data_IF_375139750549
#
_entry.id   IF_375139750549
#
_cell.length_a   1.000
_cell.length_b   1.000
_cell.length_c   1.000
_cell.angle_alpha   90.00
_cell.angle_beta   90.00
_cell.angle_gamma   90.00
#
_symmetry.space_group_name_H-M   'P 1'
#
loop_
_entity.id
_entity.type
_entity.pdbx_description
1 polymer ?
#
# COMPACT_ATOMS: atom_id res chain seq x y z
N UNK A 1 7.16 7.82 -9.89
CA UNK A 1 5.07 8.00 -9.71
C UNK A 1 5.09 6.51 -9.51
N UNK A 2 3.76 5.76 -8.67
CA UNK A 2 3.36 4.20 -8.90
C UNK A 2 3.33 3.73 -10.22
N UNK A 3 4.27 2.55 -10.36
CA UNK A 3 3.59 2.03 -11.71
C UNK A 3 1.96 1.70 -12.18
N UNK A 4 1.33 1.78 -13.15
CA UNK A 4 0.17 1.40 -13.50
C UNK A 4 0.19 1.88 -15.06
N UNK A 5 -0.92 0.96 -15.43
CA UNK A 5 -1.23 -0.27 -14.77
C UNK A 5 -0.13 -1.07 -14.26
N UNK A 6 -0.96 -1.93 -13.24
CA UNK A 6 -0.16 -2.76 -12.50
C UNK A 6 -0.76 -4.05 -12.09
N UNK A 7 0.33 -4.89 -11.40
CA UNK A 7 -0.72 -6.61 -11.38
C UNK A 7 0.58 -6.98 -10.40
N UNK A 8 -0.01 -7.43 -9.11
CA UNK A 8 0.36 -8.59 -8.15
C UNK A 8 0.11 -9.75 -8.09
N UNK A 9 1.45 -10.64 -7.99
CA UNK A 9 1.59 -11.85 -7.87
C UNK A 9 1.77 -12.08 -6.17
N UNK A 10 0.34 -12.99 -5.93
CA UNK A 10 0.55 -13.26 -4.30
C UNK A 10 1.59 -14.14 -3.67
N UNK A 11 1.80 -14.95 -4.30
CA UNK A 11 2.72 -16.35 -4.44
C UNK A 11 4.28 -15.80 -4.79
N UNK A 12 4.56 -14.84 -5.31
CA UNK A 12 6.11 -14.70 -5.26
C UNK A 12 5.92 -13.23 -4.68
N UNK A 13 4.93 -12.33 -4.49
CA UNK A 13 4.73 -11.08 -3.40
C UNK A 13 4.90 -9.57 -4.38
N UNK A 14 5.51 -9.64 -5.63
CA UNK A 14 6.27 -9.62 -6.85
C UNK A 14 4.91 -8.56 -7.72
N UNK A 15 5.61 -7.29 -7.71
CA UNK A 15 4.64 -6.61 -9.04
C UNK A 15 5.35 -6.88 -10.26
N UNK A 16 3.91 -6.48 -11.09
CA UNK A 16 4.43 -6.56 -12.60
C UNK A 16 3.58 -5.29 -13.21
N UNK A 17 4.75 -4.37 -14.00
CA UNK A 17 3.91 -3.68 -14.56
C UNK A 17 3.68 -3.78 -16.55
N UNK A 18 3.09 -3.35 -17.34
CA UNK A 18 2.66 -3.81 -18.61
C UNK A 18 3.69 -4.28 -19.38
N UNK A 19 5.17 -3.96 -19.31
CA UNK A 19 6.07 -4.26 -20.04
C UNK A 19 6.28 -5.66 -19.49
N UNK A 20 6.59 -5.97 -18.33
CA UNK A 20 6.75 -7.20 -17.45
C UNK A 20 5.62 -8.19 -18.19
N UNK A 21 4.70 -8.47 -18.51
CA UNK A 21 3.73 -9.09 -18.32
C UNK A 21 3.97 -9.46 -20.01
N UNK A 22 4.09 -8.46 -20.80
CA UNK A 22 4.02 -8.86 -22.64
C UNK A 22 5.15 -9.83 -22.76
N UNK A 23 6.33 -10.00 -21.83
CA UNK A 23 7.22 -11.38 -21.98
C UNK A 23 6.60 -12.65 -20.93
N UNK A 24 5.74 -12.39 -20.04
CA UNK A 24 5.65 -14.16 -19.30
C UNK A 24 4.68 -14.69 -19.79
N UNK A 25 4.47 -16.19 -19.19
CA UNK A 25 4.03 -17.14 -19.98
C UNK A 25 2.86 -17.66 -19.59
N UNK A 26 1.68 -17.67 -19.94
CA UNK A 26 -0.14 -18.24 -20.06
C UNK A 26 0.27 -18.16 -18.73
N UNK A 27 0.57 -18.91 -18.20
CA UNK A 27 0.51 -19.37 -16.61
C UNK A 27 0.41 -18.70 -15.61
N UNK A 28 1.78 -17.71 -15.87
CA UNK A 28 1.83 -16.99 -15.30
C UNK A 28 1.15 -15.34 -14.70
N UNK A 29 0.73 -15.14 -15.93
CA UNK A 29 -0.29 -14.50 -15.96
C UNK A 29 -1.94 -14.13 -15.66
N UNK A 30 -1.88 -15.66 -15.32
CA UNK A 30 -3.40 -16.28 -14.82
C UNK A 30 -3.40 -16.43 -13.24
N UNK A 31 -1.90 -16.08 -12.71
CA UNK A 31 -1.46 -15.76 -11.37
C UNK A 31 -1.28 -14.63 -10.75
N UNK A 32 -1.70 -13.73 -11.36
CA UNK A 32 -1.60 -11.74 -11.47
C UNK A 32 -3.08 -11.31 -11.77
N UNK A 33 -3.12 -10.61 -10.28
CA UNK A 33 -4.17 -9.89 -9.95
C UNK A 33 -3.80 -8.35 -10.22
N UNK A 34 -4.79 -7.91 -11.49
CA UNK A 34 -4.89 -6.64 -11.51
C UNK A 34 -5.18 -5.57 -10.42
N UNK A 35 -4.24 -4.37 -9.98
CA UNK A 35 -4.53 -4.03 -8.73
C UNK A 35 -3.54 -2.64 -8.62
N UNK A 36 -3.63 -1.72 -8.10
CA UNK A 36 -3.03 -0.82 -7.88
C UNK A 36 -2.38 -0.62 -6.28
N UNK A 37 -3.08 -1.50 -5.43
CA UNK A 37 -2.84 -1.18 -4.34
C UNK A 37 -2.39 -2.82 -3.17
N UNK A 38 -1.98 -3.06 -2.61
CA UNK A 38 -2.81 -4.22 -1.86
C UNK A 38 -2.39 -3.59 0.04
N UNK A 39 -3.40 -4.28 0.68
CA UNK A 39 -3.82 -4.13 2.33
C UNK A 39 -3.27 -5.57 2.57
N UNK A 40 -2.34 -5.68 3.61
CA UNK A 40 -1.61 -6.73 4.38
C UNK A 40 -0.91 -6.65 5.62
N UNK A 41 -1.11 -7.34 7.19
CA UNK A 41 -0.34 -6.76 7.94
C UNK A 41 1.03 -6.94 7.86
N UNK A 42 1.96 -6.23 8.54
CA UNK A 42 3.57 -6.08 8.07
C UNK A 42 4.03 -7.59 9.26
N UNK A 43 5.22 -8.15 8.51
CA UNK A 43 5.50 -9.25 9.66
C UNK A 43 6.16 -9.19 10.19
N UNK A 44 7.34 -8.06 10.20
CA UNK A 44 8.43 -8.61 11.23
C UNK A 44 8.70 -6.51 11.69
N UNK A 45 7.99 -6.12 11.52
CA UNK A 45 8.08 -4.18 12.24
C UNK A 45 9.09 -3.62 11.15
N UNK A 46 9.97 -4.36 10.29
CA UNK A 46 11.04 -3.44 9.90
C UNK A 46 11.22 -2.50 8.29
N UNK A 47 9.47 -2.58 8.04
CA UNK A 47 9.45 -1.70 6.76
C UNK A 47 9.23 0.09 7.33
N UNK A 48 9.63 0.42 6.67
CA UNK A 48 9.08 2.01 6.52
C UNK A 48 8.38 2.63 6.01
N UNK A 49 7.65 3.56 6.61
CA UNK A 49 6.54 4.09 5.64
C UNK A 49 6.91 4.93 4.46
N UNK A 50 6.66 5.17 3.65
CA UNK A 50 7.14 5.92 2.29
C UNK A 50 6.71 7.27 2.60
N UNK A 51 6.11 7.88 3.54
CA UNK A 51 5.47 9.15 3.11
C UNK A 51 6.59 9.73 4.43
N UNK A 52 5.83 9.29 5.89
CA UNK A 52 6.71 9.95 6.90
C UNK A 52 7.97 9.42 7.29
N UNK A 53 8.40 8.46 6.81
CA UNK A 53 9.46 8.10 7.11
C UNK A 53 9.29 6.63 8.57
N UNK A 54 9.23 7.36 9.46
CA UNK A 54 8.80 5.88 10.48
C UNK A 54 8.75 4.54 9.82
N UNK A 55 9.14 3.64 10.89
CA UNK A 55 8.42 2.15 11.10
C UNK A 55 7.09 1.78 11.28
N UNK A 56 6.54 0.50 10.12
CA UNK A 56 5.22 -0.23 10.56
C UNK A 56 5.80 -0.99 11.18
N UNK A 57 4.64 -1.05 12.55
CA UNK A 57 5.08 -1.96 13.51
C UNK A 57 4.91 -3.50 13.17
N UNK A 58 5.49 -4.29 13.86
CA UNK A 58 4.59 -5.47 13.23
C UNK A 58 3.33 -5.87 13.10
N UNK A 59 2.67 -6.33 12.96
CA UNK A 59 1.38 -6.72 12.74
C UNK A 59 0.26 -5.98 12.69
N UNK A 60 1.15 -4.19 12.43
CA UNK A 60 -0.14 -3.27 12.11
C UNK A 60 -0.64 -3.76 10.82
N UNK A 61 -2.00 -2.93 10.26
CA UNK A 61 -2.08 -2.82 9.12
C UNK A 61 -1.18 -1.67 8.13
N UNK A 62 -1.28 -2.17 6.75
CA UNK A 62 -0.13 -1.63 6.22
C UNK A 62 -0.55 -1.59 4.72
N UNK A 63 -0.62 -0.47 3.30
CA UNK A 63 -0.76 -0.12 2.60
C UNK A 63 0.40 -0.48 1.91
N UNK A 64 0.72 -1.23 0.44
CA UNK A 64 1.84 -1.70 -0.31
C UNK A 64 1.21 -1.34 -1.87
N UNK A 65 2.17 -0.50 -2.58
CA UNK A 65 1.79 0.04 -3.53
C UNK A 65 3.31 -0.11 -4.85
N UNK A 66 3.08 -0.75 -5.94
CA UNK A 66 4.20 -0.68 -6.50
C UNK A 66 4.73 0.19 -7.19
N UNK A 67 5.83 0.14 -7.02
CA UNK A 67 7.26 1.72 -7.20
C UNK A 67 8.25 1.15 -8.29
N UNK A 68 8.81 1.98 -9.26
CA UNK A 68 9.92 1.49 -9.76
C UNK A 68 10.70 3.02 -10.10
N UNK A 69 12.15 2.92 -9.83
CA UNK A 69 12.93 4.08 -9.92
C UNK A 69 13.51 4.27 -11.53
N UNK A 70 13.40 2.99 -12.49
CA UNK A 70 13.68 3.06 -13.83
C UNK A 70 12.49 2.26 -14.84
N UNK A 71 12.74 2.80 -15.53
CA UNK A 71 11.87 1.34 -16.48
C UNK A 71 12.40 0.05 -16.68
N UNK A 72 13.54 0.18 -16.71
CA UNK A 72 14.14 -1.42 -16.72
C UNK A 72 14.22 -1.94 -15.52
N UNK A 73 14.35 -1.45 -14.12
CA UNK A 73 14.20 -2.11 -12.90
C UNK A 73 13.00 -2.72 -12.51
N UNK A 74 13.19 -4.20 -11.37
CA UNK A 74 11.91 -4.87 -11.11
C UNK A 74 11.21 -3.50 -10.36
N UNK A 75 9.81 -3.92 -10.41
CA UNK A 75 8.71 -3.07 -9.49
C UNK A 75 9.17 -3.73 -8.10
N UNK A 76 9.33 -2.63 -7.16
CA UNK A 76 9.21 -2.71 -5.87
C UNK A 76 8.05 -2.52 -5.16
N UNK A 77 7.77 -3.50 -3.67
CA UNK A 77 6.62 -3.02 -2.80
C UNK A 77 7.13 -1.42 -1.99
N UNK A 78 6.67 -0.50 -1.95
CA UNK A 78 6.68 0.94 -0.91
C UNK A 78 5.51 0.85 -0.24
N UNK A 79 5.98 0.85 1.29
CA UNK A 79 4.89 0.85 2.15
C UNK A 79 4.28 1.82 2.31
N UNK A 80 2.95 1.90 3.40
CA UNK A 80 2.44 3.35 4.03
C UNK A 80 1.71 2.67 5.06
N UNK A 81 1.99 3.15 5.81
CA UNK A 81 0.62 3.37 6.98
C UNK A 81 -0.59 3.45 5.93
N UNK A 82 -1.91 3.27 6.53
CA UNK A 82 -3.17 3.78 6.03
C UNK A 82 -2.96 5.14 6.01
N UNK A 83 -3.05 5.78 7.43
CA UNK A 83 -3.15 7.26 7.45
C UNK A 83 -2.25 7.95 6.53
N UNK A 84 -1.17 7.21 6.27
CA UNK A 84 -0.32 7.82 4.99
C UNK A 84 -0.33 7.86 4.16
N UNK A 85 -1.71 7.43 3.50
CA UNK A 85 -2.39 7.80 2.00
C UNK A 85 -2.25 9.37 1.51
N UNK A 86 -2.28 9.04 0.11
CA UNK A 86 -2.69 10.51 -0.89
C UNK A 86 -3.55 10.47 -1.10
N UNK A 87 -4.65 10.86 -1.38
CA UNK A 87 -5.84 10.79 -2.51
C UNK A 87 -5.41 11.41 -3.90
N UNK A 88 -4.38 12.19 -3.48
CA UNK A 88 -4.19 13.15 -4.76
C UNK A 88 -2.92 11.98 -5.45
N UNK A 89 -2.39 11.32 -4.94
CA UNK A 89 -1.39 10.24 -5.69
C UNK A 89 -1.71 9.00 -6.49
N UNK A 90 -2.82 8.56 -5.45
CA UNK A 90 -3.76 7.22 -5.57
C UNK A 90 -4.98 7.51 -6.53
N UNK A 91 -5.50 8.01 -5.84
CA UNK A 91 -6.88 8.26 -6.61
C UNK A 91 -7.85 7.42 -6.19
N UNK A 92 -7.67 6.38 -5.46
CA UNK A 92 -8.84 5.15 -4.96
C UNK A 92 -9.75 5.63 -4.08
N UNK A 93 -10.93 5.60 -4.47
CA UNK A 93 -11.89 6.18 -4.08
C UNK A 93 -12.77 5.16 -3.10
N UNK A 94 -13.57 4.98 -2.22
CA UNK A 94 -14.37 4.43 -1.31
C UNK A 94 -14.98 2.91 -2.17
N UNK A 95 -15.54 3.14 -3.16
CA UNK A 95 -15.86 2.13 -3.83
C UNK A 95 -15.18 1.68 -4.59
N UNK A 96 -14.23 1.98 -5.01
CA UNK A 96 -13.13 1.35 -5.45
C UNK A 96 -12.49 0.62 -4.74
N UNK A 97 -12.42 0.53 -3.29
CA UNK A 97 -11.14 -0.20 -2.38
C UNK A 97 -11.39 -2.35 -2.80
N UNK A 98 -12.54 -2.19 -3.38
CA UNK A 98 -12.83 -3.75 -2.84
C UNK A 98 -11.83 -4.18 -4.57
N UNK A 99 -11.70 -3.28 -5.63
CA UNK A 99 -11.72 -3.85 -6.89
C UNK A 99 -9.96 -3.53 -7.10
N UNK A 100 -9.89 -2.86 -6.32
CA UNK A 100 -8.25 -1.70 -6.40
C UNK A 100 -7.35 -2.43 -5.57
N UNK A 101 -7.40 -2.64 -4.41
CA UNK A 101 -6.62 -3.08 -3.42
C UNK A 101 -6.58 -4.77 -2.82
N UNK A 102 -5.78 -5.06 -3.54
CA UNK A 102 -5.30 -6.57 -3.08
C UNK A 102 -5.65 -6.61 -1.60
N UNK A 103 -6.51 -7.92 -1.09
CA UNK A 103 -6.19 -8.09 0.16
C UNK A 103 -7.28 -7.61 1.28
N UNK A 104 -8.08 -6.62 0.63
CA UNK A 104 -8.91 -6.01 1.19
C UNK A 104 -10.49 -6.41 1.32
N UNK A 105 -10.77 -7.75 0.97
CA UNK A 105 -11.91 -8.77 1.09
C UNK A 105 -11.38 -9.59 2.25
N UNK A 106 -10.34 -9.75 2.63
CA UNK A 106 -9.85 -10.52 4.02
C UNK A 106 -10.24 -9.97 5.16
N UNK A 107 -10.23 -8.63 5.21
CA UNK A 107 -10.03 -8.09 6.04
C UNK A 107 -12.15 -7.87 6.92
N UNK A 108 -11.85 -8.02 8.41
CA UNK A 108 -13.42 -7.90 8.90
C UNK A 108 -14.20 -6.70 8.36
N UNK A 109 -15.46 -6.66 8.28
CA UNK A 109 -15.95 -5.20 8.34
C UNK A 109 -15.96 -4.08 9.47
N UNK A 110 -15.53 -4.43 10.03
CA UNK A 110 -14.66 -3.30 11.93
C UNK A 110 -13.28 -3.17 10.63
N UNK A 111 -12.62 -3.85 10.59
CA UNK A 111 -11.17 -3.24 9.70
C UNK A 111 -11.51 -2.19 8.25
N UNK A 112 -12.16 -2.88 7.30
CA UNK A 112 -12.14 -1.94 6.43
C UNK A 112 -13.01 -1.30 6.70
N UNK A 113 -13.81 -0.76 7.70
CA UNK A 113 -14.33 0.87 7.79
C UNK A 113 -13.23 1.41 8.71
N UNK A 114 -12.39 0.79 9.37
CA UNK A 114 -11.45 1.29 9.88
C UNK A 114 -10.15 2.34 9.03
N UNK A 115 -9.86 1.07 7.89
CA UNK A 115 -8.98 1.35 6.99
C UNK A 115 -9.77 2.33 6.11
N UNK A 116 -10.90 2.52 5.81
CA UNK A 116 -11.13 3.35 4.82
C UNK A 116 -11.24 4.87 5.92
N UNK A 117 -11.55 4.89 6.67
CA UNK A 117 -11.60 5.91 7.98
C UNK A 117 -9.95 6.86 7.78
N UNK A 118 -8.98 5.72 8.10
CA UNK A 118 -7.46 6.24 8.13
C UNK A 118 -7.10 6.21 6.51
N UNK A 119 -7.58 5.92 5.61
CA UNK A 119 -7.13 6.17 4.35
C UNK A 119 -7.60 7.96 4.19
N UNK A 120 -8.71 7.98 4.67
CA UNK A 120 -9.34 9.62 4.14
C UNK A 120 -8.38 10.53 5.39
N UNK A 121 -8.34 10.02 6.75
CA UNK A 121 -7.91 11.00 7.39
C UNK A 121 -6.60 11.44 6.91
N UNK A 122 -6.69 13.12 7.31
CA UNK A 122 -5.09 14.12 7.22
C UNK A 122 -4.25 12.57 8.03
N UNK A 123 -3.96 11.98 7.87
CA UNK A 123 -2.72 11.28 8.56
C UNK A 123 -1.71 11.97 9.17
N UNK A 124 -1.11 11.94 10.32
CA UNK A 124 0.08 12.62 10.99
C UNK A 124 0.68 13.76 10.64
N UNK A 125 -0.15 14.45 10.00
CA UNK A 125 0.15 16.04 10.14
C UNK A 125 -0.14 16.64 11.36
N UNK A 126 -0.82 15.89 12.26
CA UNK A 126 -0.85 16.15 13.85
C UNK A 126 -0.29 15.33 14.83
N UNK A 127 0.17 14.30 14.55
CA UNK A 127 0.88 13.03 15.65
C UNK A 127 2.27 13.71 16.38
N UNK A 128 3.16 14.26 15.57
CA UNK A 128 4.35 14.92 15.55
C UNK A 128 3.88 16.29 16.68
N UNK A 129 2.89 17.18 16.73
CA UNK A 129 2.29 18.65 17.50
C UNK A 129 2.04 18.37 18.66
N UNK A 130 1.55 16.79 19.24
CA UNK A 130 1.07 16.29 20.52
C UNK A 130 2.51 15.88 20.99
N UNK A 131 3.34 15.35 20.63
CA UNK A 131 4.11 14.78 21.56
C UNK A 131 5.33 16.09 22.22
N UNK A 132 5.23 16.87 21.35
CA UNK A 132 6.17 18.04 21.74
C UNK A 132 5.59 19.30 22.94
N UNK A 133 4.52 18.92 23.48
CA UNK A 133 3.43 19.58 24.34
C UNK A 133 3.58 19.80 25.54
N UNK A 134 4.11 18.07 26.04
CA UNK A 134 4.35 17.61 27.67
C UNK A 134 5.74 17.54 28.00
N UNK A 135 6.37 18.13 27.49
CA UNK A 135 7.85 18.79 28.49
C UNK A 135 8.04 20.15 28.07
N UNK A 136 7.28 20.50 29.25
CA UNK A 136 8.04 21.66 29.81
C UNK A 136 6.60 22.19 30.59
N UNK A 137 6.52 21.75 31.98
CA UNK A 137 6.45 22.39 33.49
C UNK A 137 7.34 22.38 33.96
#
# INVERSE_FOLDING_TARGET
TPVSPSWFCHEKRKWYGENDISRMKKKEKEALVACDMTVSYAPTGRAKCRRCGELIEKAALRLSYPFRWRANEDAYSMNLHPECYVPEVFGIKEKELRTRIFGFEALNNTERANLWKAMRGRGRENAALTEGKEASE
#
